data_IF_819451896078
#
_entry.id   IF_819451896078
#
_cell.length_a   1.000
_cell.length_b   1.000
_cell.length_c   1.000
_cell.angle_alpha   90.00
_cell.angle_beta   90.00
_cell.angle_gamma   90.00
#
_symmetry.space_group_name_H-M   'P 1'
#
loop_
_entity.id
_entity.type
_entity.pdbx_description
1 polymer ?
#
# COMPACT_ATOMS: atom_id res chain seq x y z
N UNK A 1 -30.61 20.64 -22.31
CA UNK A 1 -31.48 19.15 -22.60
C UNK A 1 -32.14 18.71 -21.13
N UNK A 2 -33.32 18.54 -20.94
CA UNK A 2 -33.25 17.99 -19.79
C UNK A 2 -33.89 17.04 -19.83
N UNK A 3 -33.24 15.97 -18.86
CA UNK A 3 -33.46 14.29 -18.77
C UNK A 3 -34.38 13.83 -17.71
N UNK A 4 -36.19 13.87 -18.50
CA UNK A 4 -36.59 13.53 -17.50
C UNK A 4 -36.99 11.88 -17.27
N UNK A 5 -36.60 11.38 -16.36
CA UNK A 5 -36.67 10.11 -15.92
C UNK A 5 -38.51 9.67 -15.62
N UNK A 6 -38.82 9.06 -16.03
CA UNK A 6 -40.22 8.65 -16.07
C UNK A 6 -40.41 7.59 -14.75
N UNK A 7 -40.94 7.58 -13.83
CA UNK A 7 -40.65 6.59 -12.48
C UNK A 7 -42.12 5.76 -12.93
N UNK A 8 -42.73 4.64 -13.49
CA UNK A 8 -43.63 4.13 -14.00
C UNK A 8 -43.82 2.90 -13.08
N UNK A 9 -44.88 2.69 -12.02
CA UNK A 9 -45.24 1.37 -11.88
C UNK A 9 -44.64 0.92 -10.67
N UNK A 10 -45.96 -0.12 -9.83
CA UNK A 10 -45.80 -0.15 -8.28
C UNK A 10 -45.19 -1.34 -8.25
N UNK A 11 -43.69 -1.48 -7.82
CA UNK A 11 -42.94 -2.10 -6.90
C UNK A 11 -41.46 -1.06 -6.61
N UNK A 12 -41.97 -1.01 -5.72
CA UNK A 12 -41.40 0.49 -4.55
C UNK A 12 -40.02 0.28 -4.00
N UNK A 13 -40.11 -0.92 -4.20
CA UNK A 13 -38.37 -1.33 -4.12
C UNK A 13 -37.97 -2.55 -4.46
N UNK A 14 -36.69 -2.70 -5.34
CA UNK A 14 -36.45 -3.70 -5.79
C UNK A 14 -35.72 -4.61 -4.95
N UNK A 15 -35.93 -5.88 -4.29
CA UNK A 15 -35.43 -6.35 -3.05
C UNK A 15 -34.13 -7.14 -3.74
N UNK A 16 -33.08 -6.31 -3.66
CA UNK A 16 -31.38 -6.61 -3.93
C UNK A 16 -31.05 -7.95 -2.97
N UNK A 17 -30.94 -8.99 -3.54
CA UNK A 17 -30.67 -10.01 -3.01
C UNK A 17 -29.05 -9.92 -2.58
N UNK A 18 -28.53 -10.77 -1.35
CA UNK A 18 -26.91 -10.64 -0.86
C UNK A 18 -26.56 -11.18 -2.19
N UNK A 19 -26.76 -11.87 -3.32
CA UNK A 19 -25.98 -12.70 -4.41
C UNK A 19 -25.35 -11.94 -5.58
N UNK A 20 -26.60 -11.09 -5.71
CA UNK A 20 -26.89 -10.11 -6.96
C UNK A 20 -25.72 -8.62 -6.45
N UNK A 21 -25.62 -8.53 -4.95
CA UNK A 21 -25.38 -7.36 -4.32
C UNK A 21 -23.89 -7.52 -4.59
N UNK A 22 -23.62 -9.11 -4.31
CA UNK A 22 -21.95 -9.26 -4.65
C UNK A 22 -21.63 -9.62 -6.21
N UNK A 23 -22.23 -9.79 -6.89
CA UNK A 23 -22.15 -9.60 -8.40
C UNK A 23 -21.69 -8.22 -8.97
N UNK A 24 -22.96 -7.27 -8.25
CA UNK A 24 -22.41 -5.83 -8.80
C UNK A 24 -21.45 -5.23 -7.68
N UNK A 25 -20.97 -5.49 -7.19
CA UNK A 25 -19.59 -4.80 -6.26
C UNK A 25 -18.57 -5.83 -6.86
N UNK A 26 -18.84 -6.97 -7.25
CA UNK A 26 -17.14 -7.07 -8.09
C UNK A 26 -17.17 -6.84 -9.67
N UNK A 27 -17.98 -6.47 -9.99
CA UNK A 27 -18.07 -5.92 -11.62
C UNK A 27 -17.44 -4.70 -11.24
N UNK A 28 -18.38 -3.68 -10.27
CA UNK A 28 -17.55 -2.47 -10.18
C UNK A 28 -16.62 -2.03 -9.74
N UNK A 29 -15.96 -3.23 -9.06
CA UNK A 29 -14.61 -2.75 -8.73
C UNK A 29 -13.31 -3.83 -9.06
N UNK A 30 -14.02 -4.23 -10.46
CA UNK A 30 -12.80 -4.89 -11.03
C UNK A 30 -11.79 -4.12 -11.56
N UNK A 31 -11.01 -4.70 -12.10
CA UNK A 31 -9.86 -3.60 -12.78
C UNK A 31 -9.86 -2.96 -13.85
N UNK A 32 -10.30 -1.80 -13.83
CA UNK A 32 -10.38 -1.19 -15.35
C UNK A 32 -11.97 -0.78 -15.41
N UNK A 33 -12.78 -1.14 -14.33
CA UNK A 33 -13.94 -0.85 -14.28
C UNK A 33 -14.78 0.57 -14.02
N UNK A 34 -15.22 1.12 -14.29
CA UNK A 34 -15.84 2.51 -14.09
C UNK A 34 -17.31 2.41 -13.74
N UNK A 35 -17.16 2.72 -11.96
CA UNK A 35 -18.82 2.47 -10.91
C UNK A 35 -20.20 3.38 -11.79
N UNK A 36 -19.45 4.50 -12.43
CA UNK A 36 -20.67 4.90 -12.98
C UNK A 36 -21.69 4.30 -14.40
N UNK A 37 -20.69 3.33 -14.80
CA UNK A 37 -20.73 2.84 -15.93
C UNK A 37 -21.94 1.66 -15.64
N UNK A 38 -21.36 1.10 -14.77
CA UNK A 38 -22.04 -0.45 -13.80
C UNK A 38 -23.59 0.32 -13.44
N UNK A 39 -22.85 1.55 -12.83
CA UNK A 39 -24.57 1.67 -11.90
C UNK A 39 -25.74 1.61 -13.14
N UNK A 40 -25.43 2.18 -14.22
CA UNK A 40 -26.07 2.68 -15.63
C UNK A 40 -26.37 1.45 -16.05
N UNK A 41 -25.59 0.64 -16.26
CA UNK A 41 -25.87 -0.94 -16.84
C UNK A 41 -27.04 -1.46 -15.78
N UNK A 42 -26.66 -1.62 -14.57
CA UNK A 42 -28.14 -2.54 -13.33
C UNK A 42 -29.11 -1.57 -12.83
N UNK A 43 -28.89 -0.27 -13.87
CA UNK A 43 -30.31 0.76 -12.96
C UNK A 43 -29.90 0.90 -11.61
N UNK A 44 -28.79 1.09 -11.07
CA UNK A 44 -28.81 1.34 -9.72
C UNK A 44 -27.86 3.06 -9.42
N UNK A 45 -27.88 3.69 -8.32
CA UNK A 45 -27.67 4.78 -8.17
C UNK A 45 -26.26 4.24 -7.94
N UNK A 46 -25.00 5.65 -8.15
CA UNK A 46 -23.54 4.95 -7.80
C UNK A 46 -23.37 4.94 -5.82
N UNK A 47 -23.78 5.79 -5.38
CA UNK A 47 -24.71 5.64 -4.55
C UNK A 47 -24.64 4.75 -2.95
N UNK A 48 -25.61 4.05 -4.09
CA UNK A 48 -26.16 2.75 -3.75
C UNK A 48 -25.10 1.09 -3.75
N UNK A 49 -24.39 1.69 -5.31
CA UNK A 49 -23.03 0.59 -4.52
C UNK A 49 -22.05 1.15 -4.15
N UNK A 50 -21.66 2.09 -3.53
CA UNK A 50 -20.95 2.81 -2.74
C UNK A 50 -21.07 2.20 -1.15
N UNK A 51 -22.25 2.11 -0.98
CA UNK A 51 -23.50 1.83 0.18
C UNK A 51 -23.16 0.59 0.35
N UNK A 52 -23.49 -0.58 -0.24
CA UNK A 52 -23.07 -1.68 -0.24
C UNK A 52 -21.58 -2.25 0.26
N UNK A 53 -20.77 -1.71 -0.73
CA UNK A 53 -19.40 -1.55 -0.28
C UNK A 53 -19.33 -1.52 1.26
N UNK A 54 -19.75 -0.67 1.74
CA UNK A 54 -19.44 -0.39 3.57
C UNK A 54 -19.86 -1.45 4.23
N UNK A 55 -21.07 -2.07 3.71
CA UNK A 55 -22.51 -3.24 4.48
C UNK A 55 -20.96 -4.03 4.16
N UNK A 56 -20.59 -4.23 2.92
CA UNK A 56 -19.46 -5.79 2.81
C UNK A 56 -18.74 -5.91 3.44
N UNK A 57 -17.82 -4.98 3.49
CA UNK A 57 -17.04 -4.07 4.33
C UNK A 57 -16.64 -4.72 5.87
N UNK A 58 -17.96 -3.74 6.39
CA UNK A 58 -18.12 -4.19 7.96
C UNK A 58 -18.75 -5.32 8.52
N UNK A 59 -18.75 -6.18 7.51
CA UNK A 59 -19.50 -7.87 7.57
C UNK A 59 -18.45 -8.83 7.46
N UNK A 60 -16.51 -8.25 6.71
CA UNK A 60 -15.46 -8.78 6.97
C UNK A 60 -14.75 -8.74 8.07
N UNK A 61 -14.81 -7.36 8.60
CA UNK A 61 -14.17 -6.77 9.99
C UNK A 61 -15.30 -6.78 11.03
N UNK A 62 -14.80 -7.69 11.79
CA UNK A 62 -15.85 -7.36 13.55
C UNK A 62 -15.14 -5.73 13.85
N UNK A 63 -15.64 -4.53 13.65
CA UNK A 63 -14.94 -3.90 14.10
C UNK A 63 -14.35 -3.64 15.40
N UNK A 64 -13.27 -4.22 15.91
CA UNK A 64 -12.45 -4.76 17.35
C UNK A 64 -11.19 -4.00 17.25
N UNK A 65 -11.11 -3.35 18.08
CA UNK A 65 -9.36 -2.59 18.70
C UNK A 65 -8.58 -4.01 18.25
N UNK A 66 -7.85 -3.55 17.55
CA UNK A 66 -6.57 -4.70 17.19
C UNK A 66 -5.66 -4.04 18.12
N UNK A 67 -4.99 -4.62 18.95
CA UNK A 67 -4.19 -3.58 19.84
C UNK A 67 -2.74 -3.40 19.27
N UNK A 68 -2.52 -2.30 19.04
CA UNK A 68 -1.25 -2.19 18.69
C UNK A 68 -0.05 -2.76 19.67
N UNK A 69 0.83 -4.12 18.95
CA UNK A 69 2.40 -4.28 19.36
C UNK A 69 3.26 -3.53 18.86
N UNK A 70 3.60 -2.16 19.82
CA UNK A 70 4.81 -1.33 19.85
C UNK A 70 6.00 -2.85 19.81
N UNK A 71 6.38 -2.95 17.91
CA UNK A 71 8.10 -3.63 17.65
C UNK A 71 8.53 -2.76 18.56
N UNK A 72 9.50 -3.35 18.83
CA UNK A 72 11.27 -1.76 18.81
C UNK A 72 11.43 -2.44 17.64
N UNK A 73 11.59 -0.98 16.84
CA UNK A 73 12.75 -1.47 15.97
C UNK A 73 13.68 -2.05 15.62
N UNK A 74 14.14 -2.43 14.84
CA UNK A 74 15.91 -3.56 15.01
C UNK A 74 16.61 -1.93 15.21
N UNK A 75 17.58 -2.12 15.65
CA UNK A 75 18.66 -1.17 15.53
C UNK A 75 19.78 -1.11 14.78
N UNK A 76 18.98 -1.10 13.60
CA UNK A 76 19.48 -1.57 12.07
C UNK A 76 19.80 0.07 11.61
N UNK A 77 19.21 1.12 12.12
CA UNK A 77 18.90 2.37 11.73
C UNK A 77 20.71 3.19 12.50
N UNK A 78 21.17 2.65 13.57
CA UNK A 78 22.20 3.28 13.81
C UNK A 78 23.45 2.53 13.33
N UNK A 79 23.63 0.99 12.75
CA UNK A 79 24.39 0.29 12.42
C UNK A 79 24.58 0.56 10.72
N UNK A 80 23.65 0.91 10.35
CA UNK A 80 24.02 1.49 9.06
C UNK A 80 24.79 3.11 8.85
N UNK A 81 24.52 3.57 9.36
CA UNK A 81 24.95 4.89 9.34
C UNK A 81 26.88 4.66 10.10
N UNK A 82 27.10 3.74 11.29
CA UNK A 82 28.73 3.38 11.73
C UNK A 82 29.15 2.58 10.41
N UNK A 83 28.63 1.55 9.67
CA UNK A 83 29.07 1.11 8.85
C UNK A 83 29.54 1.50 7.39
N UNK A 84 28.68 2.53 7.32
CA UNK A 84 28.61 3.64 5.96
C UNK A 84 30.29 4.27 5.78
N UNK A 85 31.03 4.03 4.42
CA UNK A 85 32.80 4.49 4.47
C UNK A 85 32.90 6.07 4.41
N UNK A 86 33.39 6.70 5.53
CA UNK A 86 33.33 7.97 5.75
C UNK A 86 34.57 8.54 5.16
N UNK A 87 35.56 7.85 4.63
CA UNK A 87 36.76 8.15 3.79
C UNK A 87 36.92 7.17 2.66
N UNK A 88 37.26 7.33 1.78
CA UNK A 88 37.48 6.54 0.37
C UNK A 88 39.00 7.08 -0.06
N UNK A 89 39.73 6.35 -0.02
CA UNK A 89 40.83 6.34 -0.92
C UNK A 89 40.85 5.47 -2.25
N UNK A 90 41.26 5.92 -3.15
CA UNK A 90 41.90 5.32 -4.44
C UNK A 90 43.48 5.74 -4.94
N UNK A 91 43.84 4.51 -5.01
CA UNK A 91 45.34 4.30 -5.44
C UNK A 91 45.03 4.22 -7.15
N UNK A 92 46.75 4.83 -7.70
CA UNK A 92 46.68 4.88 -9.03
C UNK A 92 46.64 3.94 -10.00
N UNK A 93 47.57 2.72 -9.19
CA UNK A 93 47.47 1.60 -9.80
C UNK A 93 46.18 0.49 -9.88
N UNK A 94 44.67 1.37 -9.28
CA UNK A 94 43.55 -0.06 -9.56
C UNK A 94 43.27 -0.56 -7.97
N UNK A 95 42.49 -0.08 -7.14
CA UNK A 95 42.49 -0.38 -5.97
C UNK A 95 41.71 0.47 -5.07
N UNK A 96 40.65 0.51 -4.23
CA UNK A 96 39.74 1.36 -3.49
C UNK A 96 39.70 1.00 -1.95
N UNK A 97 40.72 1.69 -0.90
CA UNK A 97 39.78 1.67 0.42
C UNK A 97 38.92 2.18 1.27
N UNK A 98 38.24 1.86 1.51
CA UNK A 98 37.01 2.77 1.94
C UNK A 98 37.16 2.35 3.65
N UNK A 99 36.96 3.69 4.16
CA UNK A 99 36.95 2.82 5.81
C UNK A 99 35.78 4.06 6.47
N UNK A 100 35.17 3.34 7.52
CA UNK A 100 33.47 3.51 8.00
C UNK A 100 33.88 4.56 9.53
N UNK A 101 32.60 5.31 9.54
CA UNK A 101 33.59 6.05 11.11
C UNK A 101 33.57 4.78 12.19
N UNK A 102 33.16 4.00 12.23
CA UNK A 102 33.34 2.80 13.32
C UNK A 102 35.11 2.18 13.55
N UNK A 103 35.33 2.37 12.12
CA UNK A 103 36.69 1.65 11.94
C UNK A 103 37.78 2.03 13.32
N UNK A 104 38.73 0.52 13.26
CA UNK A 104 39.18 0.77 14.39
C UNK A 104 40.79 1.50 13.94
N UNK A 105 41.43 2.37 14.63
CA UNK A 105 42.69 3.10 13.64
C UNK A 105 43.88 2.05 13.72
N UNK A 106 43.74 0.86 14.51
CA UNK A 106 44.79 -0.06 14.38
C UNK A 106 44.27 -0.86 13.02
N UNK A 107 43.43 -0.74 12.56
CA UNK A 107 42.90 -1.69 11.62
C UNK A 107 43.18 -1.23 10.67
N UNK A 108 42.63 0.35 10.25
CA UNK A 108 43.17 0.97 9.29
C UNK A 108 44.40 0.95 8.97
N UNK A 109 45.58 1.50 9.95
CA UNK A 109 46.95 1.17 9.75
C UNK A 109 47.39 0.03 9.14
N UNK A 110 47.34 -0.92 9.83
CA UNK A 110 47.35 -1.84 9.50
C UNK A 110 47.09 -2.76 7.67
N UNK A 111 45.66 -2.79 7.25
CA UNK A 111 45.43 -2.65 6.02
C UNK A 111 46.16 -1.12 4.97
N UNK A 112 46.53 -0.65 5.32
CA UNK A 112 47.14 1.13 4.64
C UNK A 112 48.45 0.33 4.59
N UNK A 113 49.16 -0.20 5.53
CA UNK A 113 50.44 -0.96 5.53
C UNK A 113 50.37 -2.26 4.90
N UNK A 114 49.71 -3.17 4.59
CA UNK A 114 49.51 -3.86 3.79
C UNK A 114 49.69 -3.64 2.00
N UNK A 115 48.87 -2.73 1.72
CA UNK A 115 48.67 -2.32 0.56
C UNK A 115 49.88 -1.41 0.29
N UNK A 116 50.91 -0.75 0.64
CA UNK A 116 51.82 -0.35 0.48
C UNK A 116 53.36 -1.42 -0.42
#
# INVERSE_FOLDING_TARGET
>A
MAHTSLITGPERRRRWRAEHKLAILEEAFSPGAVVSDVARQYEVSTSLIYQWRREAMAAQEPMTFVAATVCEAPDDAGRRGADHPVIIVEFARGGRVSISASASPALVTAALRALR
#
